data_IF_012296277786
#
_entry.id   IF_012296277786
#
_cell.length_a   1.000
_cell.length_b   1.000
_cell.length_c   1.000
_cell.angle_alpha   90.00
_cell.angle_beta   90.00
_cell.angle_gamma   90.00
#
_symmetry.space_group_name_H-M   'P 1'
#
loop_
_entity.id
_entity.type
_entity.pdbx_description
1 polymer ?
#
# COMPACT_ATOMS: atom_id res chain seq x y z
N UNK A 1 -15.51 -5.34 -29.10
CA UNK A 1 -14.54 -4.51 -28.51
C UNK A 1 -14.79 -4.79 -27.08
N UNK A 2 -13.29 -5.25 -27.03
CA UNK A 2 -12.72 -5.58 -25.79
C UNK A 2 -13.01 -4.52 -24.76
N UNK A 3 -13.33 -4.84 -23.51
CA UNK A 3 -13.71 -4.13 -22.11
C UNK A 3 -12.69 -4.88 -21.39
N UNK A 4 -11.82 -3.56 -20.71
CA UNK A 4 -11.13 -4.03 -19.99
C UNK A 4 -11.97 -4.40 -18.24
N UNK A 5 -11.38 -5.76 -17.84
CA UNK A 5 -11.37 -6.46 -16.89
C UNK A 5 -11.18 -5.98 -15.67
N UNK A 6 -10.47 -5.07 -15.60
CA UNK A 6 -10.00 -4.68 -14.46
C UNK A 6 -9.83 -3.25 -13.90
N UNK A 7 -9.22 -2.41 -12.87
CA UNK A 7 -8.95 -1.31 -12.53
C UNK A 7 -7.70 -0.83 -12.36
N UNK A 8 -6.85 0.16 -13.35
CA UNK A 8 -5.41 0.30 -13.25
C UNK A 8 -5.62 1.73 -11.95
N UNK A 9 -4.72 1.49 -11.02
CA UNK A 9 -4.06 2.52 -9.60
C UNK A 9 -2.84 2.62 -10.38
N UNK A 10 -2.79 4.32 -10.90
CA UNK A 10 -1.78 5.34 -10.84
C UNK A 10 -1.55 5.82 -9.55
N UNK A 11 -0.33 5.80 -9.05
CA UNK A 11 0.20 6.42 -7.88
C UNK A 11 1.48 7.05 -8.32
N UNK A 12 1.10 8.51 -7.59
CA UNK A 12 2.89 9.42 -8.04
C UNK A 12 4.14 9.13 -7.34
N UNK A 13 4.85 9.34 -7.42
CA UNK A 13 5.84 9.26 -6.72
C UNK A 13 6.35 10.40 -5.33
N UNK A 14 6.68 9.95 -4.36
CA UNK A 14 6.61 10.96 -3.02
C UNK A 14 5.36 10.52 -2.19
N UNK A 15 4.91 9.22 -2.65
CA UNK A 15 3.60 8.60 -1.67
C UNK A 15 4.09 8.45 -0.30
N UNK A 16 3.71 9.82 0.17
CA UNK A 16 3.56 9.99 2.06
C UNK A 16 3.12 8.21 2.08
N UNK A 17 3.77 7.35 2.81
CA UNK A 17 4.25 6.33 3.33
C UNK A 17 3.63 5.80 4.61
N UNK A 18 3.79 7.09 5.55
CA UNK A 18 3.87 6.99 7.01
C UNK A 18 5.19 6.99 7.40
N UNK A 19 5.69 7.72 8.07
CA UNK A 19 6.82 7.99 8.65
C UNK A 19 6.87 6.81 9.53
N UNK A 20 7.32 5.74 9.32
CA UNK A 20 7.01 4.32 10.66
C UNK A 20 8.42 4.77 11.47
N UNK A 21 8.53 5.00 12.59
CA UNK A 21 9.85 4.50 13.38
C UNK A 21 8.92 4.04 14.36
N UNK A 22 9.18 3.47 14.94
CA UNK A 22 8.16 2.15 16.05
C UNK A 22 8.29 2.87 17.12
N UNK A 23 9.33 3.82 17.68
CA UNK A 23 8.91 4.69 18.54
C UNK A 23 8.27 6.01 19.00
N UNK A 24 6.93 6.07 17.08
CA UNK A 24 6.25 7.13 17.59
C UNK A 24 4.82 6.32 17.64
N UNK A 25 4.90 5.32 17.65
CA UNK A 25 3.41 4.18 18.06
C UNK A 25 2.23 5.28 19.32
N UNK A 26 2.83 5.82 20.22
CA UNK A 26 1.79 6.60 21.14
C UNK A 26 1.70 7.37 21.17
N UNK A 27 2.56 8.19 20.16
CA UNK A 27 2.21 9.96 20.62
C UNK A 27 1.35 10.42 19.64
N UNK A 28 0.46 9.40 18.29
CA UNK A 28 -0.27 10.35 17.38
C UNK A 28 -1.03 9.17 16.62
N UNK A 29 -1.42 8.28 17.44
CA UNK A 29 -2.48 7.19 17.28
C UNK A 29 -3.43 7.61 16.45
N UNK A 30 -4.33 8.43 16.70
CA UNK A 30 -5.83 9.11 16.07
C UNK A 30 -5.60 9.53 14.48
N UNK A 31 -3.82 9.94 14.76
CA UNK A 31 -3.38 10.49 12.88
C UNK A 31 -3.20 9.52 12.16
N UNK A 32 -2.36 8.66 12.95
CA UNK A 32 -1.85 6.96 12.57
C UNK A 32 -3.34 6.67 11.67
N UNK A 33 -4.04 6.31 12.76
CA UNK A 33 -5.54 5.58 11.81
C UNK A 33 -6.15 6.30 10.96
N UNK A 34 -6.18 7.47 10.74
CA UNK A 34 -6.75 8.35 9.88
C UNK A 34 -5.80 7.94 8.27
N UNK A 35 -4.73 8.27 8.58
CA UNK A 35 -3.91 7.96 7.78
C UNK A 35 -4.13 6.30 7.38
N UNK A 36 -3.83 5.01 8.07
CA UNK A 36 -4.13 4.11 7.65
C UNK A 36 -5.22 3.49 7.02
N UNK A 37 -6.64 3.85 7.57
CA UNK A 37 -7.75 4.55 7.23
C UNK A 37 -7.77 5.10 5.69
N UNK A 38 -7.38 6.18 5.27
CA UNK A 38 -7.71 7.18 4.09
C UNK A 38 -6.31 6.86 3.47
N UNK A 39 -5.45 6.00 3.76
CA UNK A 39 -4.22 5.81 2.96
C UNK A 39 -4.13 4.95 1.40
N UNK A 40 -2.86 5.20 0.66
CA UNK A 40 -3.12 4.80 -0.56
C UNK A 40 -3.18 2.83 -0.56
N UNK A 41 -2.82 2.58 0.64
CA UNK A 41 -3.06 1.28 0.64
C UNK A 41 -4.31 0.33 0.89
N UNK A 42 -5.25 0.98 1.63
CA UNK A 42 -6.04 1.06 1.78
C UNK A 42 -7.62 1.02 0.68
N UNK A 43 -6.81 2.02 0.31
CA UNK A 43 -7.55 2.37 -1.05
C UNK A 43 -7.44 1.15 -2.32
N UNK A 44 -6.22 0.40 -2.59
CA UNK A 44 -5.92 -0.81 -2.95
C UNK A 44 -6.77 -1.67 -2.62
N UNK A 45 -6.86 -1.98 -1.21
CA UNK A 45 -7.55 -3.03 -0.26
C UNK A 45 -9.23 -2.99 -1.10
N UNK A 46 -9.70 -1.40 -0.74
CA UNK A 46 -10.97 -1.60 -0.49
C UNK A 46 -11.36 -1.75 -2.47
N UNK A 47 -10.39 -1.23 -3.49
CA UNK A 47 -11.19 -1.17 -4.78
C UNK A 47 -10.16 -2.37 -5.44
N UNK A 48 -9.96 -3.65 -4.77
CA UNK A 48 -10.11 -5.04 -4.67
C UNK A 48 -11.42 -5.67 -4.90
N UNK A 49 -11.32 -6.77 -5.97
CA UNK A 49 -12.38 -7.32 -6.30
C UNK A 49 -12.87 -8.31 -4.62
N UNK A 50 -12.12 -8.44 -3.76
CA UNK A 50 -12.18 -9.28 -2.49
C UNK A 50 -12.18 -8.71 -1.36
N UNK A 51 -11.80 -7.63 -1.78
CA UNK A 51 -11.38 -6.50 -0.65
C UNK A 51 -10.73 -7.04 0.19
N UNK A 52 -10.49 -7.24 1.99
CA UNK A 52 -9.89 -7.65 2.68
C UNK A 52 -9.07 -9.49 2.17
N UNK A 53 -10.46 -10.22 1.57
CA UNK A 53 -9.88 -11.52 1.48
C UNK A 53 -8.98 -11.44 -0.03
N UNK A 54 -8.58 -10.39 -0.28
CA UNK A 54 -7.66 -10.22 -1.80
C UNK A 54 -6.61 -10.70 -1.40
N UNK A 55 -5.87 -11.43 -2.31
CA UNK A 55 -4.63 -11.74 -2.21
C UNK A 55 -3.77 -10.23 -3.50
N UNK A 56 -2.35 -10.07 -2.59
CA UNK A 56 -1.99 -8.82 -3.04
C UNK A 56 -0.78 -9.43 -3.25
N UNK A 57 -0.11 -9.41 -4.30
CA UNK A 57 1.73 -9.66 -4.73
C UNK A 57 2.17 -7.96 -5.14
N UNK A 58 3.28 -8.09 -4.34
CA UNK A 58 4.04 -6.92 -4.34
C UNK A 58 5.23 -7.17 -5.68
N UNK A 59 5.46 -6.91 -6.61
CA UNK A 59 6.48 -7.37 -7.30
C UNK A 59 7.75 -5.96 -7.05
N UNK A 60 8.87 -6.05 -6.74
CA UNK A 60 10.10 -4.90 -6.41
C UNK A 60 10.91 -4.72 -7.04
N UNK A 61 10.16 -5.20 -8.52
CA UNK A 61 11.92 -5.28 -9.65
C UNK A 61 12.42 -3.96 -10.08
N UNK A 62 11.57 -2.95 -10.17
CA UNK A 62 12.20 -1.30 -10.03
C UNK A 62 13.42 -1.32 -8.92
N UNK A 63 13.41 -1.45 -7.95
CA UNK A 63 13.91 -1.18 -6.82
C UNK A 63 15.73 -2.04 -7.40
N UNK A 64 16.67 -1.26 -7.15
CA UNK A 64 18.01 -1.79 -7.28
C UNK A 64 18.48 -2.12 -5.63
N UNK A 65 17.99 -1.37 -4.64
CA UNK A 65 17.93 -2.00 -2.91
C UNK A 65 17.67 -3.53 -2.75
N UNK A 66 18.63 -4.02 -2.29
CA UNK A 66 18.59 -5.59 -2.01
C UNK A 66 17.75 -5.87 -0.97
N UNK A 67 17.47 -4.51 0.31
CA UNK A 67 16.58 -4.65 1.28
C UNK A 67 15.02 -4.94 0.89
N UNK A 68 14.55 -4.02 -0.30
CA UNK A 68 13.29 -4.33 -1.16
C UNK A 68 12.95 -5.07 -1.91
N UNK A 69 13.77 -6.69 -1.72
CA UNK A 69 13.46 -7.92 -2.78
C UNK A 69 13.23 -8.50 -1.79
N UNK A 70 13.83 -8.23 -0.22
CA UNK A 70 13.05 -9.04 0.89
C UNK A 70 11.98 -8.69 1.62
N UNK A 71 10.85 -8.81 0.75
CA UNK A 71 9.43 -9.20 1.33
C UNK A 71 9.33 -10.69 1.24
N UNK A 72 9.72 -11.25 2.54
CA UNK A 72 9.05 -12.63 2.77
C UNK A 72 8.03 -12.58 3.40
N UNK A 73 7.02 -12.63 2.61
CA UNK A 73 5.56 -13.04 3.35
C UNK A 73 5.54 -14.27 4.10
#
# INVERSE_FOLDING_TARGET
MMKPVGKLIVIGGAVNKGSFSETDFDQNIEKNLNFFERGILRKIINESKHKENSVIEIITTASQNPSDRRFRI
#
